data_IF_985709991724
#
_entry.id   IF_985709991724
#
_cell.length_a   1.000
_cell.length_b   1.000
_cell.length_c   1.000
_cell.angle_alpha   90.00
_cell.angle_beta   90.00
_cell.angle_gamma   90.00
#
_symmetry.space_group_name_H-M   'P 1'
#
loop_
_entity.id
_entity.type
_entity.pdbx_description
1 polymer ?
#
# COMPACT_ATOMS: atom_id res chain seq x y z
N UNK A 1 -9.32 21.26 24.59
CA UNK A 1 -9.48 19.98 25.05
C UNK A 1 -11.59 19.66 24.91
N UNK A 2 -12.37 20.52 25.27
CA UNK A 2 -13.82 20.49 24.61
C UNK A 2 -14.24 20.14 23.11
N UNK A 3 -13.62 21.31 22.35
CA UNK A 3 -13.87 21.09 21.49
C UNK A 3 -13.39 20.19 20.37
N UNK A 4 -11.64 20.01 20.86
CA UNK A 4 -11.59 18.49 19.67
C UNK A 4 -12.03 17.38 20.37
N UNK A 5 -12.51 17.27 21.65
CA UNK A 5 -13.46 15.94 21.76
C UNK A 5 -14.82 16.05 21.16
N UNK A 6 -15.14 17.20 20.95
CA UNK A 6 -16.65 17.69 19.78
C UNK A 6 -16.71 17.05 18.56
N UNK A 7 -15.29 17.46 17.32
CA UNK A 7 -15.13 17.28 16.31
C UNK A 7 -14.79 15.55 16.44
N UNK A 8 -13.42 14.59 17.05
CA UNK A 8 -13.80 13.28 17.07
C UNK A 8 -15.35 12.52 17.37
N UNK A 9 -16.30 13.23 18.63
CA UNK A 9 -17.36 12.13 18.44
C UNK A 9 -18.16 12.53 17.54
N UNK A 10 -18.16 13.62 16.91
CA UNK A 10 -19.08 14.16 15.42
C UNK A 10 -19.11 13.13 14.21
N UNK A 11 -17.20 12.90 14.33
CA UNK A 11 -16.54 11.67 13.13
C UNK A 11 -17.01 9.91 13.64
N UNK A 12 -16.64 10.18 14.60
CA UNK A 12 -17.04 8.81 15.09
C UNK A 12 -18.70 8.49 14.85
N UNK A 13 -19.24 9.46 15.49
CA UNK A 13 -20.95 9.02 15.48
C UNK A 13 -21.11 8.92 13.72
N UNK A 14 -20.79 9.99 12.58
CA UNK A 14 -20.44 9.91 11.47
C UNK A 14 -20.37 8.39 10.90
N UNK A 15 -18.94 8.04 11.27
CA UNK A 15 -18.53 6.68 10.73
C UNK A 15 -18.94 5.67 11.26
N UNK A 16 -19.64 5.29 12.59
CA UNK A 16 -20.16 5.12 12.65
C UNK A 16 -22.04 4.35 12.38
N UNK A 17 -22.62 5.30 11.87
CA UNK A 17 -23.42 5.62 11.21
C UNK A 17 -23.79 5.26 9.43
N UNK A 18 -23.01 4.78 9.16
CA UNK A 18 -21.94 4.20 7.82
C UNK A 18 -21.92 5.72 6.42
N UNK A 19 -21.95 6.71 7.13
CA UNK A 19 -21.94 8.06 6.03
C UNK A 19 -20.59 7.48 5.59
N UNK A 20 -20.24 8.31 3.99
CA UNK A 20 -19.17 7.93 3.50
C UNK A 20 -18.02 9.20 3.91
N UNK A 21 -16.77 8.28 4.12
CA UNK A 21 -15.70 9.02 4.46
C UNK A 21 -15.37 10.35 4.40
N UNK A 22 -15.55 10.72 3.12
CA UNK A 22 -15.24 12.20 2.40
C UNK A 22 -16.27 13.05 2.68
N UNK A 23 -17.55 12.60 3.44
CA UNK A 23 -18.83 13.43 3.56
C UNK A 23 -18.42 13.61 5.22
N UNK A 24 -17.88 12.47 5.97
CA UNK A 24 -17.92 12.60 7.43
C UNK A 24 -16.81 13.55 7.49
N UNK A 25 -15.30 13.35 6.92
CA UNK A 25 -14.21 14.71 6.78
C UNK A 25 -14.90 15.81 6.36
N UNK A 26 -15.73 16.23 5.28
CA UNK A 26 -16.54 17.36 5.00
C UNK A 26 -17.25 18.21 5.94
N UNK A 27 -17.89 17.29 6.44
CA UNK A 27 -19.11 17.51 8.10
C UNK A 27 -18.28 17.93 9.03
N UNK A 28 -17.50 17.34 9.16
CA UNK A 28 -16.56 17.47 10.61
C UNK A 28 -15.53 19.13 10.37
N UNK A 29 -14.75 18.85 8.82
CA UNK A 29 -14.06 20.36 9.54
C UNK A 29 -15.09 21.65 8.66
N UNK A 30 -16.22 21.35 8.45
CA UNK A 30 -17.49 22.41 8.11
C UNK A 30 -17.61 22.82 9.17
N UNK A 31 -17.63 22.20 10.24
CA UNK A 31 -18.03 21.92 11.80
C UNK A 31 -17.38 23.43 13.24
N UNK A 32 -15.85 22.46 12.22
CA UNK A 32 -15.03 22.89 12.89
C UNK A 32 -14.49 24.51 11.80
N UNK A 33 -14.84 25.05 11.28
CA UNK A 33 -14.74 26.27 10.97
C UNK A 33 -15.62 26.96 11.19
N UNK A 34 -16.80 26.26 11.38
CA UNK A 34 -18.78 27.00 11.19
C UNK A 34 -18.79 27.72 12.92
N UNK A 35 -18.20 26.42 13.87
CA UNK A 35 -18.20 27.09 15.50
C UNK A 35 -16.78 27.75 16.21
N UNK A 36 -16.02 27.38 15.47
CA UNK A 36 -14.29 27.50 16.07
C UNK A 36 -13.24 28.55 15.25
N UNK A 37 -13.73 28.91 14.03
CA UNK A 37 -13.06 30.16 13.53
C UNK A 37 -13.98 31.24 12.95
N UNK A 38 -13.74 32.83 12.97
CA UNK A 38 -14.24 33.78 12.52
C UNK A 38 -14.40 33.62 10.83
N UNK A 39 -13.96 32.68 10.03
CA UNK A 39 -14.01 32.59 8.54
C UNK A 39 -14.92 31.48 8.18
N UNK A 40 -15.57 32.03 6.87
CA UNK A 40 -16.57 31.39 6.15
C UNK A 40 -15.91 29.88 5.77
N UNK A 41 -16.79 28.85 6.26
CA UNK A 41 -16.42 27.55 6.15
C UNK A 41 -16.60 27.33 4.34
N UNK A 42 -17.95 28.02 3.98
CA UNK A 42 -17.90 28.13 2.15
C UNK A 42 -16.88 28.60 1.26
N UNK A 43 -16.04 29.38 1.75
CA UNK A 43 -14.93 29.82 1.59
C UNK A 43 -14.22 28.74 1.52
N UNK A 44 -13.45 28.56 3.04
CA UNK A 44 -12.62 27.54 3.12
C UNK A 44 -12.60 25.95 2.41
N UNK A 45 -13.99 25.87 2.64
CA UNK A 45 -14.15 24.23 1.37
C UNK A 45 -14.03 24.64 -0.29
N UNK A 46 -14.38 25.33 -0.73
CA UNK A 46 -14.20 25.71 -2.22
C UNK A 46 -12.32 26.02 -2.22
N UNK A 47 -11.74 26.74 -1.60
CA UNK A 47 -10.32 27.03 -1.72
C UNK A 47 -9.82 25.42 -1.32
N UNK A 48 -10.14 24.71 -0.67
CA UNK A 48 -9.18 23.70 -0.33
C UNK A 48 -10.06 22.40 -1.32
N UNK A 49 -10.26 22.72 -1.65
CA UNK A 49 -11.02 21.40 -3.20
C UNK A 49 -10.25 21.92 -4.39
N UNK A 50 -9.98 22.94 -4.70
CA UNK A 50 -9.66 23.93 -5.36
C UNK A 50 -7.96 23.57 -5.24
N UNK A 51 -7.09 24.00 -4.44
CA UNK A 51 -5.81 24.29 -3.91
C UNK A 51 -5.41 22.52 -3.66
N UNK A 52 -6.31 21.51 -4.03
CA UNK A 52 -5.91 19.83 -4.20
C UNK A 52 -6.17 19.77 -5.20
N UNK A 53 -7.17 20.33 -6.24
CA UNK A 53 -7.65 19.48 -7.43
C UNK A 53 -7.02 20.28 -8.40
N UNK A 54 -6.26 21.36 -8.56
CA UNK A 54 -5.35 22.44 -9.07
C UNK A 54 -3.93 21.51 -9.37
N UNK A 55 -3.45 21.24 -8.35
CA UNK A 55 -2.14 20.19 -8.07
C UNK A 55 -1.76 19.68 -8.81
N UNK A 56 -0.97 19.79 -9.89
CA UNK A 56 -0.18 19.17 -10.86
C UNK A 56 0.10 17.45 -10.35
N UNK A 57 0.61 17.34 -8.89
CA UNK A 57 1.04 16.01 -8.27
C UNK A 57 0.29 15.34 -8.35
N UNK A 58 -1.28 15.59 -8.28
CA UNK A 58 -2.60 14.79 -8.30
C UNK A 58 -2.97 14.33 -9.35
N UNK A 59 -1.99 14.84 -10.69
CA UNK A 59 -2.50 14.28 -12.24
C UNK A 59 -1.91 12.55 -12.47
N UNK A 60 -0.87 12.49 -11.49
CA UNK A 60 0.21 11.47 -11.37
C UNK A 60 -1.25 9.86 -11.15
N UNK A 61 -1.72 10.40 -9.96
CA UNK A 61 -2.52 9.36 -9.41
C UNK A 61 -3.58 8.43 -10.43
N UNK A 62 -4.51 9.19 -10.78
CA UNK A 62 -5.45 8.63 -11.96
C UNK A 62 -4.49 7.91 -13.03
N UNK A 63 -3.71 8.38 -13.46
CA UNK A 63 -2.61 7.85 -14.58
C UNK A 63 -2.08 6.69 -13.99
N UNK A 64 -1.73 6.46 -12.86
CA UNK A 64 -1.14 5.35 -11.99
C UNK A 64 -2.05 4.15 -11.84
N UNK A 65 -3.21 4.49 -11.48
CA UNK A 65 -4.42 3.60 -11.52
C UNK A 65 -4.72 2.99 -12.75
N UNK A 66 -4.99 4.06 -14.36
CA UNK A 66 -5.33 2.99 -14.79
C UNK A 66 -3.99 2.45 -15.36
N UNK A 67 -2.98 2.68 -15.30
CA UNK A 67 -1.74 1.79 -15.73
C UNK A 67 -1.92 0.20 -14.82
N UNK A 68 -2.21 0.40 -13.44
CA UNK A 68 -2.76 -0.69 -12.72
C UNK A 68 -3.60 -1.66 -13.40
N UNK A 69 -4.77 -0.50 -13.78
CA UNK A 69 -5.75 -1.85 -14.20
C UNK A 69 -5.83 -2.25 -15.94
N UNK A 70 -5.07 -1.58 -16.70
CA UNK A 70 -5.11 -2.16 -17.69
C UNK A 70 -4.02 -3.66 -17.54
N UNK A 71 -3.02 -3.65 -16.88
CA UNK A 71 -1.81 -4.86 -17.01
C UNK A 71 -2.77 -5.68 -15.99
N UNK A 72 -3.58 -5.61 -14.58
CA UNK A 72 -4.84 -6.22 -14.26
C UNK A 72 -5.63 -7.12 -14.89
N UNK A 73 -5.74 -6.48 -16.00
CA UNK A 73 -6.93 -7.33 -17.11
C UNK A 73 -5.86 -8.04 -18.05
N UNK A 74 -4.59 -8.30 -18.37
CA UNK A 74 -3.71 -9.02 -18.95
C UNK A 74 -3.40 -10.53 -18.05
N UNK A 75 -3.19 -11.44 -19.00
CA UNK A 75 -2.34 -12.53 -18.37
C UNK A 75 -1.08 -12.47 -17.54
N UNK A 76 -0.65 -11.35 -17.27
CA UNK A 76 0.42 -11.13 -16.24
C UNK A 76 0.22 -11.87 -15.20
N UNK A 77 -0.31 -11.82 -14.52
CA UNK A 77 -0.29 -13.28 -13.34
C UNK A 77 0.14 -14.62 -13.41
N UNK A 78 -0.95 -14.62 -14.90
CA UNK A 78 -0.12 -16.39 -14.83
C UNK A 78 0.90 -16.57 -15.56
N UNK A 79 1.32 -15.38 -16.12
CA UNK A 79 2.82 -15.57 -17.09
C UNK A 79 3.91 -15.73 -15.98
N UNK A 80 3.65 -14.46 -14.57
CA UNK A 80 4.52 -14.22 -13.43
C UNK A 80 4.48 -15.62 -12.73
N UNK A 81 3.79 -16.11 -12.63
CA UNK A 81 3.83 -17.69 -11.90
C UNK A 81 4.51 -18.05 -12.65
N UNK A 82 4.14 -18.75 -14.05
CA UNK A 82 4.96 -19.64 -15.12
C UNK A 82 6.61 -18.92 -15.06
N UNK A 83 6.40 -17.78 -15.19
CA UNK A 83 8.23 -17.55 -15.21
C UNK A 83 9.12 -17.54 -14.05
N UNK A 84 8.36 -17.18 -12.74
CA UNK A 84 9.24 -17.46 -11.61
C UNK A 84 9.75 -19.19 -11.23
N UNK A 85 8.19 -19.59 -11.54
CA UNK A 85 8.23 -20.99 -10.69
C UNK A 85 9.35 -22.14 -10.88
N UNK A 86 10.10 -22.56 -12.17
CA UNK A 86 11.19 -22.83 -12.86
C UNK A 86 12.66 -22.84 -11.87
N UNK A 87 12.76 -21.09 -11.57
CA UNK A 87 13.82 -20.21 -10.84
C UNK A 87 13.61 -20.85 -9.79
N UNK A 88 12.54 -20.87 -8.72
CA UNK A 88 12.35 -20.88 -7.29
C UNK A 88 12.41 -22.33 -7.18
N UNK A 89 12.01 -23.18 -7.65
CA UNK A 89 11.62 -24.64 -7.14
C UNK A 89 13.11 -25.48 -7.32
N UNK A 90 14.02 -24.68 -6.91
CA UNK A 90 15.59 -25.09 -6.16
C UNK A 90 15.60 -24.77 -4.50
N UNK A 91 14.87 -23.30 -4.10
CA UNK A 91 14.66 -23.12 -2.79
C UNK A 91 14.05 -23.85 -1.85
N UNK A 92 14.79 -24.33 -0.82
CA UNK A 92 13.60 -24.54 0.48
C UNK A 92 12.26 -23.49 0.22
N UNK A 93 11.06 -24.52 0.46
CA UNK A 93 9.86 -23.73 -0.15
C UNK A 93 9.50 -23.23 -0.99
N UNK A 94 10.44 -23.74 -2.65
CA UNK A 94 9.61 -23.57 -3.70
C UNK A 94 8.86 -22.78 -4.04
N UNK A 95 7.77 -23.39 -4.95
CA UNK A 95 6.48 -22.34 -5.20
C UNK A 95 6.19 -21.48 -3.73
N UNK A 96 6.26 -21.60 -3.03
CA UNK A 96 5.96 -20.61 -2.17
C UNK A 96 6.72 -19.43 -2.06
N UNK A 97 7.95 -19.37 -2.61
CA UNK A 97 8.12 -18.09 -3.21
C UNK A 97 8.25 -17.40 -4.24
N UNK A 98 7.14 -18.11 -5.37
CA UNK A 98 6.68 -17.90 -6.07
C UNK A 98 5.53 -16.70 -5.89
N UNK A 99 4.78 -17.00 -4.76
CA UNK A 99 3.88 -16.36 -3.79
C UNK A 99 4.18 -14.82 -3.81
N UNK A 100 5.59 -14.70 -2.97
CA UNK A 100 5.68 -14.04 -2.61
C UNK A 100 6.47 -13.05 -3.29
N UNK A 101 6.87 -13.40 -4.44
CA UNK A 101 7.48 -12.51 -5.54
C UNK A 101 6.66 -12.16 -6.82
N UNK A 102 5.91 -12.59 -6.78
CA UNK A 102 4.86 -12.34 -7.79
C UNK A 102 3.98 -11.53 -6.87
N UNK A 103 3.71 -11.45 -5.97
CA UNK A 103 3.04 -10.47 -5.23
C UNK A 103 3.61 -9.19 -4.83
N UNK A 104 5.11 -9.57 -5.07
CA UNK A 104 5.83 -8.31 -4.73
C UNK A 104 6.08 -7.46 -6.01
N UNK A 105 6.19 -8.07 -7.35
CA UNK A 105 5.91 -7.43 -8.58
C UNK A 105 4.56 -7.25 -9.47
N UNK A 106 3.62 -8.11 -8.86
CA UNK A 106 2.03 -7.60 -9.45
C UNK A 106 1.62 -6.25 -8.35
N UNK A 107 1.97 -6.46 -6.96
CA UNK A 107 1.83 -5.21 -6.43
C UNK A 107 2.72 -4.12 -6.25
N UNK A 108 3.99 -3.48 -7.45
CA UNK A 108 4.10 -2.47 -7.83
C UNK A 108 3.76 -2.27 -8.82
N UNK A 109 2.43 -3.07 -9.44
CA UNK A 109 1.90 -2.34 -10.69
C UNK A 109 0.59 -2.04 -10.54
N UNK A 110 -0.08 -3.30 -9.67
CA UNK A 110 -1.37 -3.08 -9.03
C UNK A 110 -1.53 -1.85 -7.99
N UNK A 111 -0.52 -1.60 -7.48
CA UNK A 111 -0.80 -0.45 -5.93
C UNK A 111 -1.56 -0.75 -5.38
N UNK A 112 -1.97 -2.30 -5.34
CA UNK A 112 -2.91 -2.35 -4.19
C UNK A 112 -3.01 -3.75 -3.82
N UNK A 113 -3.21 -3.88 -2.23
CA UNK A 113 -3.02 -5.47 -1.70
C UNK A 113 -3.81 -6.14 -2.18
N UNK A 114 -5.11 -5.67 -2.15
CA UNK A 114 -6.13 -7.28 -2.14
C UNK A 114 -6.16 -7.28 -3.34
N UNK A 115 -6.19 -6.43 -4.26
CA UNK A 115 -6.10 -6.88 -5.80
C UNK A 115 -5.31 -7.75 -5.93
N UNK A 116 -3.97 -7.14 -5.54
CA UNK A 116 -2.78 -8.19 -5.38
C UNK A 116 -3.18 -9.54 -5.01
N UNK A 117 -3.76 -9.35 -3.62
CA UNK A 117 -3.95 -10.90 -2.68
C UNK A 117 -5.12 -11.82 -3.98
N UNK A 118 -6.22 -10.89 -4.37
CA UNK A 118 -7.26 -11.53 -5.42
C UNK A 118 -6.57 -12.49 -6.43
N UNK A 119 -5.94 -11.47 -7.19
CA UNK A 119 -5.18 -11.88 -8.63
C UNK A 119 -4.22 -13.25 -8.55
N UNK A 120 -3.69 -12.78 -7.55
CA UNK A 120 -2.50 -13.92 -7.48
C UNK A 120 -3.03 -15.38 -6.59
N UNK A 121 -3.80 -14.96 -5.58
CA UNK A 121 -4.07 -16.37 -5.21
C UNK A 121 -5.03 -16.78 -5.64
N UNK A 122 -5.92 -16.49 -6.96
CA UNK A 122 -6.66 -17.43 -7.95
C UNK A 122 -5.85 -18.14 -8.71
N UNK A 123 -4.81 -18.19 -9.15
CA UNK A 123 -3.44 -18.95 -9.61
C UNK A 123 -2.76 -19.69 -9.29
N UNK A 124 -2.22 -18.64 -7.97
CA UNK A 124 -0.94 -19.90 -6.92
C UNK A 124 -2.39 -20.80 -6.36
N UNK A 125 -3.36 -20.68 -5.54
CA UNK A 125 -3.73 -21.69 -4.66
C UNK A 125 -4.15 -22.92 -5.40
N UNK A 126 -4.74 -22.68 -6.78
CA UNK A 126 -5.44 -24.48 -7.37
C UNK A 126 -4.18 -25.01 -7.70
N UNK A 127 -2.67 -24.36 -8.00
CA UNK A 127 -1.59 -24.92 -8.66
C UNK A 127 -1.00 -25.42 -7.24
N UNK A 128 -1.05 -24.88 -6.14
CA UNK A 128 -0.11 -25.15 -4.74
C UNK A 128 -1.03 -26.34 -4.67
N UNK A 129 -2.34 -26.59 -4.32
CA UNK A 129 -3.36 -27.51 -4.02
C UNK A 129 -3.39 -28.87 -4.97
N UNK A 130 -3.26 -28.51 -6.03
CA UNK A 130 -2.90 -29.68 -6.87
C UNK A 130 -1.28 -30.27 -6.85
N UNK A 131 -0.52 -29.77 -6.28
CA UNK A 131 0.85 -29.98 -6.04
C UNK A 131 1.11 -30.53 -4.76
N UNK A 132 -0.03 -30.73 -3.94
CA UNK A 132 0.48 -31.02 -2.72
C UNK A 132 1.02 -30.35 -1.44
N UNK A 133 0.71 -28.63 -1.77
CA UNK A 133 1.54 -28.17 -0.60
C UNK A 133 0.56 -28.06 0.24
N UNK A 134 1.24 -27.68 1.64
CA UNK A 134 0.34 -27.41 2.98
C UNK A 134 -0.56 -26.03 2.61
N UNK A 135 -1.77 -26.31 2.89
CA UNK A 135 -2.78 -25.59 2.65
C UNK A 135 -2.64 -24.00 3.44
N UNK A 136 -2.35 -24.01 4.89
CA UNK A 136 -1.95 -22.73 5.87
C UNK A 136 -0.83 -21.91 5.59
N UNK A 137 0.40 -23.06 4.87
CA UNK A 137 1.44 -22.23 4.48
C UNK A 137 1.12 -21.46 3.28
N UNK A 138 0.69 -22.14 2.14
CA UNK A 138 -0.61 -21.38 0.97
C UNK A 138 -1.11 -20.03 1.16
N UNK A 139 -2.03 -20.62 1.67
CA UNK A 139 -3.31 -19.10 2.42
C UNK A 139 -2.17 -18.24 3.22
N UNK A 140 -1.40 -18.79 3.98
CA UNK A 140 -0.62 -17.24 4.89
C UNK A 140 0.51 -16.31 4.22
N UNK A 141 1.19 -17.72 2.92
CA UNK A 141 2.58 -16.54 2.19
C UNK A 141 1.28 -15.65 1.39
N UNK A 142 0.20 -16.10 0.76
CA UNK A 142 -0.33 -15.16 -0.22
C UNK A 142 -0.89 -14.02 0.41
N UNK A 143 -1.35 -14.34 1.49
CA UNK A 143 -2.18 -12.87 2.98
C UNK A 143 -1.31 -12.12 2.92
N UNK A 144 0.25 -12.66 3.77
CA UNK A 144 1.13 -11.94 3.72
C UNK A 144 1.38 -11.08 2.51
N UNK A 145 2.02 -11.86 1.90
CA UNK A 145 3.34 -11.09 0.37
C UNK A 145 2.35 -10.08 -0.24
N UNK A 146 0.83 -10.52 -0.46
CA UNK A 146 -0.15 -9.47 -1.29
C UNK A 146 -0.06 -7.85 -0.88
N UNK A 147 -0.06 -7.91 0.73
CA UNK A 147 1.05 -6.63 1.64
C UNK A 147 1.58 -5.29 0.81
N UNK A 148 2.44 -6.47 0.50
CA UNK A 148 3.84 -6.02 -0.65
C UNK A 148 3.13 -4.67 -1.43
N UNK A 149 1.81 -5.25 -2.06
CA UNK A 149 1.53 -4.46 -3.23
C UNK A 149 1.17 -2.97 -2.80
N UNK A 150 1.36 -2.11 -2.03
CA UNK A 150 1.36 -1.34 -1.27
C UNK A 150 2.06 -0.41 -0.98
N UNK A 151 3.44 -1.41 -0.51
CA UNK A 151 4.71 -0.88 -0.37
C UNK A 151 5.88 -0.79 -1.59
N UNK A 152 5.94 -1.78 -2.33
CA UNK A 152 6.50 -1.73 -3.38
C UNK A 152 6.30 -0.93 -4.63
N UNK A 153 6.96 0.50 -4.87
CA UNK A 153 6.73 1.49 -5.91
C UNK A 153 6.36 0.60 -7.19
N UNK A 154 5.80 1.41 -8.35
CA UNK A 154 4.49 2.47 -7.84
C UNK A 154 3.48 2.06 -7.10
N UNK A 155 3.46 3.08 -6.00
CA UNK A 155 1.65 2.30 -4.78
C UNK A 155 0.87 3.68 -4.82
N UNK A 156 -0.17 3.69 -4.80
CA UNK A 156 -1.02 4.43 -4.95
C UNK A 156 -1.27 5.11 -3.45
N UNK A 157 -1.10 4.24 -2.21
CA UNK A 157 -0.60 4.46 -0.74
C UNK A 157 0.08 5.67 -0.44
N UNK A 158 1.25 5.30 -1.18
CA UNK A 158 2.74 6.56 -1.35
C UNK A 158 2.47 7.54 -2.30
N UNK A 159 1.69 8.10 -3.13
CA UNK A 159 1.02 8.81 -3.56
C UNK A 159 -0.31 9.63 -2.61
N UNK A 160 -1.30 9.08 -2.38
CA UNK A 160 -2.00 9.88 -1.14
C UNK A 160 -1.18 10.21 -0.26
N UNK A 161 -0.73 9.38 0.33
CA UNK A 161 0.70 9.81 1.98
C UNK A 161 1.28 11.15 1.17
N UNK A 162 2.03 10.98 0.07
CA UNK A 162 2.73 12.31 -0.54
C UNK A 162 1.92 13.68 -0.74
N UNK A 163 0.74 13.64 -1.26
CA UNK A 163 0.23 14.64 -1.42
C UNK A 163 -0.65 15.18 -0.09
N UNK A 164 -0.48 14.27 1.14
CA UNK A 164 -1.56 14.73 2.02
C UNK A 164 -0.51 15.53 2.74
N UNK A 165 0.79 14.76 2.85
CA UNK A 165 2.19 15.08 3.77
C UNK A 165 2.57 16.64 2.84
N UNK A 166 2.23 16.70 1.79
CA UNK A 166 3.34 17.54 1.24
C UNK A 166 4.68 17.29 0.75
N UNK A 167 4.84 16.32 0.26
CA UNK A 167 6.15 15.67 0.20
C UNK A 167 6.35 15.03 -0.98
N UNK A 168 7.52 14.86 -1.45
CA UNK A 168 7.90 14.62 -2.95
C UNK A 168 7.41 13.17 -3.05
N UNK A 169 6.39 12.56 -4.35
CA UNK A 169 5.85 11.45 -4.59
C UNK A 169 7.01 10.71 -4.90
N UNK A 170 8.43 11.10 -5.76
CA UNK A 170 9.52 10.11 -6.02
C UNK A 170 10.25 9.62 -5.14
N UNK A 171 10.33 10.96 -4.23
CA UNK A 171 11.26 10.39 -2.59
C UNK A 171 10.12 9.44 -2.02
N UNK A 172 9.16 9.67 -1.84
CA UNK A 172 8.23 8.96 -1.10
C UNK A 172 8.49 7.39 -1.96
N UNK A 173 8.61 7.09 -3.16
CA UNK A 173 8.91 5.80 -4.13
C UNK A 173 10.32 5.21 -3.53
N UNK A 174 11.01 6.15 -3.41
CA UNK A 174 12.43 5.87 -3.42
C UNK A 174 12.64 4.81 -1.92
N UNK A 175 11.29 5.78 -0.63
CA UNK A 175 12.00 5.58 0.60
C UNK A 175 10.98 3.90 1.02
N UNK A 176 10.41 3.56 -0.24
CA UNK A 176 9.76 2.55 -0.22
C UNK A 176 10.51 1.25 -0.45
N UNK A 177 11.32 1.06 -1.27
CA UNK A 177 12.35 0.19 -2.24
C UNK A 177 13.09 -0.76 -0.95
N UNK A 178 13.51 -0.28 -0.17
CA UNK A 178 14.51 -1.16 0.86
C UNK A 178 13.13 -1.85 1.79
N UNK A 179 12.65 -0.95 2.51
CA UNK A 179 11.55 -1.51 3.32
C UNK A 179 10.79 -2.47 2.54
N UNK A 180 10.51 -2.29 1.30
CA UNK A 180 9.44 -3.79 0.53
C UNK A 180 10.67 -4.77 0.54
N UNK A 181 11.99 -4.89 -0.49
CA UNK A 181 12.89 -6.21 -0.19
C UNK A 181 13.71 -6.14 0.94
N UNK A 182 13.02 -5.60 1.92
CA UNK A 182 13.29 -6.24 3.33
C UNK A 182 12.51 -7.29 3.76
N UNK A 183 11.20 -6.64 3.77
CA UNK A 183 10.03 -7.98 3.92
C UNK A 183 9.95 -8.99 3.09
N UNK A 184 10.10 -8.40 2.03
CA UNK A 184 10.12 -9.66 0.56
C UNK A 184 11.31 -10.64 1.29
N UNK A 185 12.27 -10.15 2.01
CA UNK A 185 13.64 -11.40 1.80
C UNK A 185 12.92 -11.90 3.29
N UNK A 186 12.46 -11.12 4.73
CA UNK A 186 11.79 -11.66 5.57
C UNK A 186 11.10 -13.10 5.55
N UNK A 187 9.89 -12.84 4.55
CA UNK A 187 8.97 -13.10 4.10
C UNK A 187 9.32 -14.98 3.68
N UNK A 188 10.42 -14.67 2.44
CA UNK A 188 10.37 -15.65 1.82
C UNK A 188 11.98 -16.36 2.97
N UNK A 189 12.64 -16.09 3.49
CA UNK A 189 13.59 -16.22 4.35
C UNK A 189 12.62 -17.54 5.71
N UNK A 190 11.47 -16.54 6.06
CA UNK A 190 10.77 -17.82 7.04
C UNK A 190 10.04 -18.79 6.25
N UNK A 191 9.91 -18.37 4.94
CA UNK A 191 9.27 -19.89 4.19
C UNK A 191 10.60 -20.98 3.90
N UNK A 192 11.84 -20.63 4.15
CA UNK A 192 12.68 -21.22 3.61
C UNK A 192 13.30 -21.79 4.66
N UNK A 193 13.06 -21.43 5.86
CA UNK A 193 13.30 -21.83 7.27
C UNK A 193 12.15 -22.82 7.88
N UNK A 194 10.97 -22.65 7.43
CA UNK A 194 9.93 -23.44 7.74
C UNK A 194 9.91 -24.42 6.79
N UNK A 195 10.39 -24.51 5.70
CA UNK A 195 10.41 -25.77 4.93
C UNK A 195 11.77 -26.65 5.05
N UNK A 196 12.57 -26.08 5.57
CA UNK A 196 13.93 -26.82 6.37
C UNK A 196 13.58 -27.39 7.77
N UNK A 197 12.72 -27.06 8.14
CA UNK A 197 12.08 -27.63 9.28
C UNK A 197 10.97 -28.73 9.03
N UNK A 198 10.04 -28.47 7.98
CA UNK A 198 9.04 -29.82 7.66
C UNK A 198 9.44 -30.10 5.99
N UNK A 199 11.01 -30.93 6.07
CA UNK A 199 10.89 -31.37 4.53
C UNK A 199 10.19 -32.42 4.16
N UNK A 200 9.48 -33.22 5.17
CA UNK A 200 8.19 -34.11 4.83
C UNK A 200 6.85 -33.67 4.44
N UNK A 201 6.85 -32.06 4.62
CA UNK A 201 5.46 -31.45 4.00
C UNK A 201 5.71 -30.58 2.58
N UNK A 202 7.35 -30.34 2.02
CA UNK A 202 7.43 -30.17 0.80
C UNK A 202 7.39 -31.61 -0.35
N UNK A 203 6.25 -31.17 -1.66
CA UNK A 203 5.97 -31.57 -2.37
C UNK A 203 7.52 -32.18 -3.04
N UNK A 204 7.59 -33.00 -4.09
CA UNK A 204 9.18 -33.13 -4.54
C UNK A 204 8.83 -32.30 -5.89
N UNK A 205 10.32 -32.29 -6.20
CA UNK A 205 10.62 -30.75 -7.53
C UNK A 205 9.89 -31.36 -8.30
N UNK A 206 9.05 -29.88 -8.98
CA UNK A 206 8.19 -29.61 -10.03
C UNK A 206 8.63 -29.75 -11.63
N UNK A 207 10.21 -28.72 -11.30
CA UNK A 207 10.81 -28.69 -12.81
C UNK A 207 11.78 -29.44 -12.72
N UNK A 208 12.59 -30.19 -13.78
CA UNK A 208 13.08 -30.87 -14.75
C UNK A 208 13.33 -29.74 -15.86
N UNK A 209 14.21 -28.52 -15.45
CA UNK A 209 13.75 -27.38 -16.80
C UNK A 209 15.47 -26.91 -16.86
N UNK A 210 15.94 -26.85 -18.03
CA UNK A 210 17.41 -26.74 -18.48
C UNK A 210 17.58 -24.79 -18.06
N UNK A 211 18.45 -23.97 -17.52
CA UNK A 211 18.76 -23.05 -17.84
C UNK A 211 18.38 -22.35 -19.07
N UNK A 212 18.07 -22.47 -19.97
CA UNK A 212 17.48 -21.95 -21.30
C UNK A 212 15.91 -22.14 -21.51
N UNK A 213 15.49 -22.73 -21.31
CA UNK A 213 14.15 -22.94 -20.58
C UNK A 213 13.71 -22.10 -19.63
N UNK A 214 14.60 -22.32 -18.52
CA UNK A 214 14.23 -20.77 -17.17
C UNK A 214 13.98 -19.37 -18.22
N UNK A 215 15.15 -18.92 -19.01
CA UNK A 215 15.41 -18.11 -19.51
C UNK A 215 14.04 -17.53 -20.16
N UNK A 216 13.91 -18.48 -21.42
CA UNK A 216 12.95 -18.65 -22.49
C UNK A 216 10.66 -18.18 -21.25
N UNK A 217 11.34 -19.03 -19.95
CA UNK A 217 10.10 -19.10 -19.42
C UNK A 217 9.55 -17.42 -18.84
N UNK A 218 11.15 -16.95 -18.40
CA UNK A 218 10.90 -15.12 -17.60
C UNK A 218 11.11 -14.44 -19.02
N UNK A 219 10.70 -14.44 -20.15
CA UNK A 219 10.88 -13.35 -21.13
C UNK A 219 9.45 -13.01 -21.34
N UNK A 220 8.84 -13.55 -20.66
CA UNK A 220 7.57 -13.55 -20.60
C UNK A 220 7.18 -12.15 -19.39
N UNK A 221 7.84 -11.93 -18.85
CA UNK A 221 8.06 -11.09 -17.48
C UNK A 221 9.04 -9.84 -18.16
N UNK A 222 9.53 -10.02 -18.75
CA UNK A 222 10.47 -8.65 -19.75
C UNK A 222 9.67 -7.98 -19.75
N UNK A 223 8.37 -7.62 -20.46
CA UNK A 223 8.06 -6.20 -20.87
C UNK A 223 7.73 -5.39 -19.45
N UNK A 224 6.76 -6.20 -18.90
CA UNK A 224 6.21 -5.44 -17.58
C UNK A 224 7.53 -4.75 -16.64
N UNK A 225 8.51 -6.30 -16.77
CA UNK A 225 9.65 -5.65 -15.24
C UNK A 225 10.64 -4.73 -16.38
N UNK A 226 10.54 -4.34 -17.54
CA UNK A 226 11.02 -3.35 -18.28
C UNK A 226 10.30 -2.21 -17.95
N UNK A 227 9.16 -1.83 -17.98
CA UNK A 227 8.02 -0.83 -17.81
C UNK A 227 7.91 -0.85 -16.55
N UNK A 228 8.07 -1.14 -15.66
CA UNK A 228 8.40 -0.62 -13.98
C UNK A 228 9.61 -0.42 -14.14
N UNK A 229 10.87 -0.42 -14.84
CA UNK A 229 12.05 0.01 -14.49
C UNK A 229 12.12 1.36 -15.46
N UNK A 230 10.99 1.39 -16.23
CA UNK A 230 11.80 2.42 -17.22
C UNK A 230 10.41 4.06 -16.66
N UNK A 231 9.57 3.59 -15.96
CA UNK A 231 8.85 4.18 -15.37
C UNK A 231 10.01 5.04 -14.26
N UNK A 232 9.86 3.97 -13.27
CA UNK A 232 10.83 3.93 -11.76
C UNK A 232 12.35 5.05 -12.17
N UNK A 233 13.24 4.30 -13.56
CA UNK A 233 14.19 5.16 -13.75
C UNK A 233 14.76 6.34 -14.34
N UNK A 234 13.39 6.40 -15.08
CA UNK A 234 12.57 8.04 -15.81
C UNK A 234 12.76 9.14 -15.02
N UNK A 235 11.79 8.59 -12.99
CA UNK A 235 12.34 9.71 -12.50
C UNK A 235 13.17 9.92 -11.85
N UNK A 236 13.57 8.56 -11.67
CA UNK A 236 15.13 8.58 -10.20
C UNK A 236 16.08 9.35 -10.94
N UNK A 237 15.88 9.13 -12.71
CA UNK A 237 17.20 10.41 -13.23
C UNK A 237 16.97 11.62 -13.22
N UNK A 238 16.01 12.11 -12.85
CA UNK A 238 15.05 13.68 -13.23
C UNK A 238 14.84 13.89 -14.64
N UNK A 239 14.77 12.66 -15.40
CA UNK A 239 14.49 12.82 -16.69
C UNK A 239 12.41 12.97 -16.92
N UNK A 240 12.14 12.26 -16.25
CA UNK A 240 10.53 12.60 -16.00
C UNK A 240 9.76 13.00 -14.74
N UNK A 241 9.22 14.08 -14.83
CA UNK A 241 8.12 13.60 -13.38
C UNK A 241 7.55 12.73 -13.19
N UNK A 242 6.82 12.63 -12.13
CA UNK A 242 5.60 11.49 -11.59
C UNK A 242 4.66 11.79 -12.67
N UNK A 243 4.21 12.77 -13.03
CA UNK A 243 2.77 12.98 -13.76
C UNK A 243 3.25 12.38 -15.79
N UNK A 244 4.93 12.76 -15.98
CA UNK A 244 5.29 12.26 -17.29
C UNK A 244 5.52 10.94 -17.21
N UNK A 245 6.09 10.28 -16.32
CA UNK A 245 6.42 9.18 -16.02
C UNK A 245 5.06 7.86 -15.60
N UNK A 246 4.07 8.32 -15.29
CA UNK A 246 2.77 8.33 -15.13
C UNK A 246 1.82 7.77 -16.96
N UNK A 247 2.09 8.93 -17.37
CA UNK A 247 1.50 8.72 -19.04
C UNK A 247 2.35 7.72 -19.47
N UNK A 248 3.56 8.08 -19.74
CA UNK A 248 4.73 6.90 -20.41
C UNK A 248 4.38 5.28 -19.61
N UNK A 249 3.82 5.12 -18.72
CA UNK A 249 3.51 3.89 -17.94
C UNK A 249 1.98 3.38 -18.76
N UNK A 250 0.97 4.41 -18.74
CA UNK A 250 -0.25 4.41 -19.51
C UNK A 250 -0.27 3.83 -20.57
N UNK A 251 0.89 4.33 -21.35
CA UNK A 251 1.56 4.38 -22.89
C UNK A 251 1.90 2.42 -23.17
N UNK A 252 2.79 2.68 -22.16
CA UNK A 252 4.05 1.01 -22.03
C UNK A 252 2.49 -0.36 -21.84
N UNK A 253 1.39 0.11 -20.82
CA UNK A 253 0.21 -0.95 -20.22
C UNK A 253 -0.08 -1.47 -21.49
N UNK A 254 -0.72 -0.10 -22.50
CA UNK A 254 -1.23 -0.45 -23.60
C UNK A 254 -0.38 -1.10 -24.91
N UNK A 255 1.00 -0.65 -24.81
CA UNK A 255 1.45 -1.17 -25.90
C UNK A 255 1.79 -2.95 -25.72
N UNK A 256 1.83 -3.26 -23.91
CA UNK A 256 2.14 -4.49 -23.65
C UNK A 256 0.55 -5.44 -23.62
N UNK A 257 -0.71 -4.57 -23.41
CA UNK A 257 -1.69 -5.26 -23.60
C UNK A 257 -2.00 -5.61 -25.20
N UNK A 258 -1.93 -4.68 -25.85
CA UNK A 258 -1.81 -5.01 -27.31
C UNK A 258 -1.46 -6.00 -28.01
N UNK A 259 -0.03 -5.77 -27.86
CA UNK A 259 1.14 -6.96 -28.06
C UNK A 259 0.52 -8.32 -27.48
N UNK A 260 -0.10 -8.40 -26.53
CA UNK A 260 -0.73 -9.54 -25.75
C UNK A 260 -2.09 -9.99 -25.98
N UNK A 261 -1.77 -9.71 -26.79
CA UNK A 261 -3.47 -9.86 -27.36
C UNK A 261 -4.87 -9.55 -26.18
N UNK A 262 -4.22 -8.83 -25.66
CA UNK A 262 -5.63 -8.67 -24.35
C UNK A 262 -6.38 -6.77 -24.53
N UNK A 263 -5.80 -6.05 -25.36
CA UNK A 263 -6.28 -4.86 -25.54
C UNK A 263 -7.25 -5.35 -26.69
N UNK A 264 -8.84 -5.89 -25.76
CA UNK A 264 -10.41 -5.39 -26.67
C UNK A 264 -10.76 -4.11 -26.19
N UNK A 265 -12.18 -3.52 -26.69
CA UNK A 265 -12.33 -2.50 -26.54
C UNK A 265 -13.65 -2.91 -25.00
N UNK A 266 -13.68 -3.73 -24.51
CA UNK A 266 -14.62 -4.32 -23.34
C UNK A 266 -13.27 -4.03 -22.27
N UNK A 267 -12.18 -4.47 -22.62
CA UNK A 267 -11.03 -4.47 -21.25
C UNK A 267 -10.61 -3.08 -20.81
N UNK A 268 -10.30 -2.62 -22.02
CA UNK A 268 -10.03 -0.39 -22.32
C UNK A 268 -10.97 -0.14 -21.55
N UNK A 269 -12.39 -0.47 -21.90
CA UNK A 269 -13.50 0.41 -21.05
C UNK A 269 -13.57 0.01 -19.66
N UNK A 270 -13.29 -1.16 -19.39
CA UNK A 270 -13.40 -1.91 -18.13
C UNK A 270 -12.36 -1.38 -17.49
N UNK A 271 -10.95 -1.07 -17.52
CA UNK A 271 -10.17 -0.44 -17.09
C UNK A 271 -9.76 0.97 -17.00
N UNK A 272 -10.86 1.47 -17.37
CA UNK A 272 -10.78 3.16 -17.80
C UNK A 272 -11.93 3.62 -16.45
N UNK A 273 -12.93 2.50 -16.17
CA UNK A 273 -14.21 2.88 -15.59
C UNK A 273 -14.01 2.44 -14.84
N UNK A 274 -13.05 1.46 -14.58
CA UNK A 274 -12.20 1.12 -12.84
C UNK A 274 -11.80 2.01 -12.31
N UNK A 275 -10.46 2.79 -13.31
CA UNK A 275 -9.48 3.45 -13.24
C UNK A 275 -10.62 5.14 -12.77
N UNK A 276 -11.15 5.57 -13.26
CA UNK A 276 -12.21 6.72 -13.17
C UNK A 276 -12.73 6.76 -11.45
N UNK A 277 -13.55 5.25 -11.33
CA UNK A 277 -14.14 5.24 -10.13
C UNK A 277 -13.25 5.32 -8.86
N UNK A 278 -12.10 4.82 -8.98
CA UNK A 278 -10.92 4.71 -7.90
C UNK A 278 -10.55 6.15 -8.02
N UNK A 279 -10.47 6.48 -8.62
CA UNK A 279 -9.40 8.31 -8.99
C UNK A 279 -10.71 9.07 -8.23
N UNK A 280 -11.69 9.14 -8.70
CA UNK A 280 -13.07 9.82 -8.28
C UNK A 280 -13.17 9.82 -6.79
N UNK A 281 -13.13 8.48 -6.24
CA UNK A 281 -13.15 8.63 -4.63
C UNK A 281 -11.90 8.84 -4.26
N UNK A 282 -10.52 8.36 -4.39
CA UNK A 282 -10.00 9.23 -3.86
C UNK A 282 -9.67 10.43 -3.48
N UNK A 283 -9.80 11.20 -4.96
CA UNK A 283 -10.01 12.65 -4.42
C UNK A 283 -10.86 12.77 -3.82
N UNK A 284 -12.25 12.83 -3.70
CA UNK A 284 -12.89 13.16 -3.54
C UNK A 284 -12.54 12.94 -1.87
N UNK A 285 -12.02 12.04 -1.50
CA UNK A 285 -11.53 12.09 0.04
C UNK A 285 -10.19 13.26 0.41
N UNK A 286 -9.84 13.48 -0.63
CA UNK A 286 -8.31 13.99 -0.44
C UNK A 286 -8.82 15.68 -0.47
N UNK A 287 -9.93 16.12 -1.09
CA UNK A 287 -10.31 17.55 -0.89
C UNK A 287 -10.71 17.56 0.49
N UNK A 288 -11.98 16.62 0.49
CA UNK A 288 -12.20 16.49 2.44
C UNK A 288 -11.68 16.53 3.55
N UNK A 289 -10.30 15.70 3.14
CA UNK A 289 -8.90 15.66 4.25
C UNK A 289 -8.57 17.12 4.28
N UNK A 290 -8.22 17.83 2.66
CA UNK A 290 -7.43 19.02 2.92
C UNK A 290 -7.99 20.01 3.40
N UNK A 291 -9.83 20.15 3.69
CA UNK A 291 -10.57 20.89 3.93
C UNK A 291 -10.56 20.74 5.67
N UNK A 292 -10.24 19.86 5.61
CA UNK A 292 -10.47 18.91 7.67
C UNK A 292 -8.95 19.90 7.92
N UNK A 293 -8.06 19.84 7.39
CA UNK A 293 -6.28 20.22 7.57
C UNK A 293 -7.02 21.69 8.03
N UNK A 294 -7.38 22.46 6.98
CA UNK A 294 -7.35 23.61 7.15
C UNK A 294 -8.23 24.17 8.63
N UNK A 295 -9.42 23.36 8.55
CA UNK A 295 -10.26 23.03 10.01
C UNK A 295 -9.25 23.31 11.46
N UNK A 296 -8.68 22.27 11.12
CA UNK A 296 -7.99 21.80 12.64
C UNK A 296 -7.11 22.88 12.80
N UNK A 297 -6.05 23.34 11.76
CA UNK A 297 -5.06 24.34 11.66
C UNK A 297 -6.34 25.83 12.46
N UNK A 298 -7.19 25.91 12.51
CA UNK A 298 -8.14 26.74 13.12
C UNK A 298 -8.77 26.35 14.30
N UNK A 299 -9.00 25.14 14.86
CA UNK A 299 -9.58 24.56 16.23
C UNK A 299 -8.04 24.55 16.84
N UNK A 300 -6.68 24.81 16.49
CA UNK A 300 -5.82 24.64 17.33
C UNK A 300 -5.39 22.91 18.10
N UNK A 301 -6.64 22.24 17.64
CA UNK A 301 -6.00 20.75 17.48
C UNK A 301 -4.68 20.17 17.65
N UNK A 302 -3.86 20.52 16.42
CA UNK A 302 -2.78 19.70 15.97
C UNK A 302 -1.79 20.06 17.04
N UNK A 303 -1.49 21.77 17.57
CA UNK A 303 -1.04 22.24 18.60
C UNK A 303 -1.16 21.50 20.10
N UNK A 304 -2.56 21.61 20.12
CA UNK A 304 -2.61 21.23 21.53
C UNK A 304 -2.35 19.85 21.70
N UNK A 305 -2.13 18.64 20.91
CA UNK A 305 -1.80 17.31 20.71
C UNK A 305 -0.38 17.07 20.71
N UNK A 306 0.27 17.94 20.10
CA UNK A 306 1.72 18.16 19.92
C UNK A 306 1.99 18.55 21.52
N UNK A 307 2.05 19.78 22.11
CA UNK A 307 2.32 19.53 23.58
C UNK A 307 2.02 19.09 24.36
N UNK A 308 0.63 18.42 24.38
CA UNK A 308 0.09 16.88 25.09
C UNK A 308 1.02 16.11 25.22
N UNK A 309 1.33 15.48 23.78
CA UNK A 309 2.54 14.38 23.45
C UNK A 309 4.13 14.75 24.09
N UNK A 310 4.11 16.17 24.21
CA UNK A 310 5.69 17.03 24.53
C UNK A 310 5.89 16.85 26.03
N UNK A 311 4.42 16.86 26.83
CA UNK A 311 3.86 17.39 28.22
C UNK A 311 4.16 15.48 28.85
N UNK A 312 3.49 14.74 28.30
CA UNK A 312 4.14 13.09 28.56
C UNK A 312 5.40 12.45 28.79
N UNK A 313 6.29 13.41 28.04
CA UNK A 313 8.14 13.42 28.25
C UNK A 313 8.09 11.62 27.74
N UNK A 314 7.74 11.41 26.45
CA UNK A 314 7.65 10.15 25.70
C UNK A 314 8.59 9.98 25.31
N UNK A 315 9.72 9.48 25.48
CA UNK A 315 11.00 8.95 24.44
C UNK A 315 9.93 8.67 22.68
N UNK A 316 10.83 9.31 21.59
CA UNK A 316 10.28 9.13 20.35
C UNK A 316 9.98 7.29 20.16
N UNK A 317 10.69 6.46 20.99
CA UNK A 317 10.31 5.10 21.15
C UNK A 317 8.63 4.90 20.84
N UNK A 318 8.33 5.09 22.49
CA UNK A 318 7.28 5.15 23.41
C UNK A 318 6.35 5.62 22.57
N UNK A 319 6.21 6.99 21.74
CA UNK A 319 5.44 7.48 20.95
C UNK A 319 5.09 6.56 19.66
N UNK A 320 6.03 5.93 18.83
CA UNK A 320 5.86 5.10 18.12
C UNK A 320 4.84 3.75 18.47
N UNK A 321 5.53 3.33 19.96
CA UNK A 321 4.71 1.85 20.12
C UNK A 321 3.12 2.19 20.24
N UNK A 322 2.93 3.56 21.06
CA UNK A 322 1.58 4.37 21.20
C UNK A 322 0.71 3.95 19.91
N UNK A 323 1.35 4.83 19.09
CA UNK A 323 0.93 5.14 17.73
C UNK A 323 0.81 3.63 17.09
N UNK A 324 1.85 2.82 17.16
CA UNK A 324 1.60 1.42 16.49
C UNK A 324 0.39 0.90 16.96
N UNK A 325 -0.08 0.92 18.37
CA UNK A 325 -1.19 0.27 18.77
C UNK A 325 -2.51 0.94 18.54
N UNK A 326 -2.18 2.31 18.26
CA UNK A 326 -3.32 3.44 17.74
C UNK A 326 -3.84 3.15 16.23
N UNK A 327 -2.79 2.59 15.84
CA UNK A 327 -2.53 2.75 13.99
C UNK A 327 -3.88 1.20 13.73
N UNK A 328 -3.15 0.27 14.71
CA UNK A 328 -3.57 -1.55 14.73
C UNK A 328 -5.21 -1.35 14.96
N UNK A 329 -5.73 -0.56 15.95
CA UNK A 329 -7.32 -0.01 16.13
C UNK A 329 -8.02 0.55 15.24
N UNK A 330 -7.13 1.60 14.68
CA UNK A 330 -8.14 2.06 13.91
C UNK A 330 -8.04 1.34 12.21
N UNK A 331 -7.30 0.49 11.79
CA UNK A 331 -7.43 -0.83 10.74
C UNK A 331 -8.61 -1.77 11.03
N UNK A 332 -8.88 -1.75 12.28
CA UNK A 332 -10.23 -2.35 12.48
C UNK A 332 -11.01 -2.18 11.92
N UNK A 333 -11.32 -0.22 11.68
CA UNK A 333 -12.65 0.11 11.17
C UNK A 333 -12.33 0.55 10.02
N UNK A 334 -11.23 1.06 9.34
CA UNK A 334 -10.89 2.01 8.24
C UNK A 334 -9.87 1.22 7.38
N UNK A 335 -10.14 1.48 6.07
CA UNK A 335 -9.02 0.58 4.85
C UNK A 335 -8.09 2.11 4.95
N UNK A 336 -7.01 1.69 4.24
CA UNK A 336 -5.69 1.98 3.98
C UNK A 336 -5.79 3.79 3.32
N UNK A 337 -6.85 3.74 2.34
CA UNK A 337 -6.79 5.52 1.92
C UNK A 337 -7.08 6.09 3.29
N UNK A 338 -8.30 5.42 3.40
CA UNK A 338 -8.83 6.55 5.23
C UNK A 338 -7.87 6.40 6.00
N UNK A 339 -7.22 5.60 6.69
CA UNK A 339 -6.44 5.80 7.58
C UNK A 339 -5.01 6.61 7.36
N UNK A 340 -4.67 7.00 5.98
CA UNK A 340 -3.74 7.75 5.66
C UNK A 340 -4.27 9.40 5.85
N UNK A 341 -5.55 9.31 4.95
CA UNK A 341 -5.88 10.86 4.98
C UNK A 341 -6.57 11.46 6.24
N UNK A 342 -7.17 10.63 7.17
CA UNK A 342 -7.39 11.26 8.54
C UNK A 342 -6.78 11.15 9.22
N UNK A 343 -5.45 10.50 9.69
CA UNK A 343 -4.43 10.60 10.26
C UNK A 343 -3.05 11.95 9.89
N UNK A 344 -3.01 11.80 8.93
CA UNK A 344 -1.82 12.46 8.49
C UNK A 344 -1.63 14.08 8.72
N UNK A 345 -2.69 14.46 8.93
CA UNK A 345 -3.08 15.51 9.33
C UNK A 345 -3.23 16.53 10.93
N UNK A 346 -3.38 14.97 11.08
CA UNK A 346 -3.08 15.49 13.37
C UNK A 346 -2.08 14.63 13.63
N UNK A 347 -1.37 13.47 12.89
CA UNK A 347 -0.13 12.50 13.63
C UNK A 347 0.36 13.31 12.92
N UNK A 348 1.32 13.81 11.91
CA UNK A 348 2.16 13.86 11.25
C UNK A 348 2.96 14.96 11.82
N UNK A 349 2.30 16.09 12.67
CA UNK A 349 2.68 17.09 13.28
C UNK A 349 3.68 16.48 14.18
N UNK A 350 2.76 15.92 15.23
CA UNK A 350 3.50 15.24 16.29
C UNK A 350 4.43 14.68 15.82
N UNK A 351 4.88 13.66 15.32
CA UNK A 351 5.94 12.88 14.96
C UNK A 351 7.17 13.63 14.77
N UNK A 352 7.02 15.09 13.86
CA UNK A 352 8.13 15.91 13.41
C UNK A 352 8.36 16.38 14.42
N UNK A 353 7.84 16.78 15.50
CA UNK A 353 8.04 17.65 16.47
C UNK A 353 8.86 16.39 17.57
N UNK A 354 8.65 14.86 17.38
CA UNK A 354 9.52 13.74 18.35
C UNK A 354 10.97 13.45 17.35
N UNK A 355 11.12 14.30 15.85
CA UNK A 355 12.21 14.20 15.71
C UNK A 355 12.04 13.15 13.99
N UNK A 356 11.41 12.78 13.68
CA UNK A 356 10.98 11.93 12.75
C UNK A 356 10.87 12.74 11.30
N UNK A 357 11.34 11.69 10.89
CA UNK A 357 11.21 12.76 8.91
C UNK A 357 9.75 12.17 8.18
N UNK A 358 9.32 13.35 7.71
CA UNK A 358 7.55 13.04 7.05
C UNK A 358 7.59 11.93 6.08
N UNK A 359 8.94 11.77 5.39
CA UNK A 359 9.06 10.40 4.25
C UNK A 359 8.76 9.20 4.99
N UNK A 360 9.82 9.20 6.20
CA UNK A 360 10.23 7.83 6.95
C UNK A 360 8.66 7.47 7.44
N UNK A 361 7.72 8.62 8.38
CA UNK A 361 6.83 8.98 8.57
C UNK A 361 5.42 7.90 7.53
N UNK A 362 5.97 8.23 6.61
CA UNK A 362 4.63 7.68 5.28
C UNK A 362 5.00 6.18 4.84
N UNK A 363 6.18 5.56 5.17
CA UNK A 363 6.74 4.34 5.00
C UNK A 363 5.95 3.78 6.02
N UNK A 364 6.40 4.02 7.60
CA UNK A 364 6.05 3.80 8.98
C UNK A 364 4.17 3.27 8.40
N UNK A 365 3.45 4.75 8.24
CA UNK A 365 1.86 4.57 7.71
C UNK A 365 1.87 3.64 6.74
N UNK A 366 2.23 3.76 5.77
CA UNK A 366 2.22 1.95 4.86
C UNK A 366 2.22 0.78 5.34
N UNK A 367 3.64 0.61 6.36
CA UNK A 367 3.46 -0.56 7.41
C UNK A 367 2.41 -0.96 8.49
N UNK A 368 1.55 0.00 8.67
CA UNK A 368 1.04 -0.07 9.62
C UNK A 368 -0.69 -0.68 8.93
N UNK A 369 -0.51 -0.13 7.52
CA UNK A 369 -1.73 -0.48 6.71
C UNK A 369 -1.54 -2.08 6.28
N UNK A 370 -0.47 -2.76 5.89
CA UNK A 370 -0.14 -3.98 5.71
C UNK A 370 -0.30 -4.72 6.88
N UNK A 371 -0.52 -4.42 8.23
CA UNK A 371 -0.53 -5.07 9.34
C UNK A 371 -2.08 -5.38 9.65
N UNK A 372 -2.83 -3.71 9.04
CA UNK A 372 -4.12 -4.26 9.59
C UNK A 372 -4.71 -5.01 7.98
N UNK A 373 -4.43 -4.98 7.48
CA UNK A 373 -5.33 -5.70 5.86
C UNK A 373 -4.95 -7.30 6.37
N UNK A 374 -3.81 -7.39 6.66
CA UNK A 374 -3.85 -9.12 8.07
C UNK A 374 -4.01 -9.22 9.05
N UNK A 375 -4.80 -8.63 9.79
CA UNK A 375 -5.19 -8.65 10.89
C UNK A 375 -6.84 -8.69 11.71
N UNK A 376 -7.43 -9.31 12.04
CA UNK A 376 -8.46 -9.99 12.50
C UNK A 376 -9.15 -8.79 13.39
N UNK A 377 -10.01 -8.15 13.41
CA UNK A 377 -11.39 -8.91 12.97
C UNK A 377 -11.52 -8.64 11.20
N UNK A 378 -11.31 -7.55 10.46
CA UNK A 378 -11.82 -7.16 9.38
C UNK A 378 -10.41 -6.96 8.21
N UNK A 379 -9.01 -7.63 8.61
CA UNK A 379 -8.21 -7.36 7.53
C UNK A 379 -8.63 -7.43 6.18
N UNK A 380 -8.50 -7.20 5.20
CA UNK A 380 -9.32 -6.66 3.55
C UNK A 380 -8.88 -8.15 2.95
N UNK A 381 -7.53 -8.62 3.28
CA UNK A 381 -6.51 -10.11 2.53
C UNK A 381 -7.15 -10.79 3.06
N UNK A 382 -7.70 -10.80 4.41
CA UNK A 382 -8.52 -12.43 5.27
C UNK A 382 -10.40 -12.09 4.21
N UNK A 383 -10.59 -11.35 4.01
CA UNK A 383 -11.97 -11.44 3.42
C UNK A 383 -11.86 -12.19 1.86
N UNK A 384 -10.46 -11.46 1.42
CA UNK A 384 -10.73 -12.15 -0.43
C UNK A 384 -10.26 -13.34 -0.25
N UNK A 385 -9.53 -14.08 0.85
CA UNK A 385 -8.96 -15.58 1.10
C UNK A 385 -10.12 -16.72 1.44
N UNK A 386 -10.61 -15.74 1.93
CA UNK A 386 -11.97 -16.13 3.14
C UNK A 386 -13.27 -16.66 1.66
N UNK A 387 -13.38 -15.86 0.78
CA UNK A 387 -14.16 -16.04 -0.68
C UNK A 387 -13.98 -16.36 -1.22
N UNK A 388 -12.37 -17.24 -1.15
CA UNK A 388 -11.54 -17.70 -2.41
C UNK A 388 -11.60 -19.21 -2.00
N UNK A 389 -11.39 -18.93 -0.94
CA UNK A 389 -10.99 -20.77 -0.06
C UNK A 389 -12.14 -21.28 0.83
N UNK A 390 -13.44 -20.63 0.81
CA UNK A 390 -14.99 -20.68 1.60
C UNK A 390 -14.17 -21.35 2.95
N UNK A 391 -13.36 -21.01 3.74
CA UNK A 391 -12.49 -21.26 5.10
C UNK A 391 -13.07 -19.82 5.92
N UNK A 392 -12.96 -20.54 7.08
CA UNK A 392 -12.61 -19.36 8.09
C UNK A 392 -12.80 -18.41 8.62
N UNK A 393 -12.72 -17.13 8.96
CA UNK A 393 -11.59 -16.03 8.77
C UNK A 393 -10.83 -16.10 10.29
N UNK A 394 -10.92 -16.95 10.86
CA UNK A 394 -10.23 -17.19 11.80
C UNK A 394 -9.01 -18.58 11.45
N UNK A 395 -8.97 -19.53 10.59
CA UNK A 395 -8.60 -20.45 10.00
C UNK A 395 -7.87 -19.53 9.39
N UNK A 396 -7.57 -18.55 8.58
CA UNK A 396 -7.08 -17.68 7.74
C UNK A 396 -5.91 -17.19 8.37
N UNK A 397 -6.56 -16.05 9.56
CA UNK A 397 -6.05 -14.53 9.76
C UNK A 397 -4.96 -16.48 10.87
N UNK A 398 -4.98 -17.21 11.58
CA UNK A 398 -4.34 -17.81 12.04
C UNK A 398 -3.14 -18.54 11.30
N UNK A 399 -3.23 -18.70 9.71
CA UNK A 399 -2.54 -18.80 8.80
C UNK A 399 -1.88 -17.97 8.48
N UNK A 400 -1.91 -16.94 8.54
CA UNK A 400 -1.18 -15.33 8.23
C UNK A 400 -0.53 -14.79 9.47
N UNK A 401 -0.73 -15.39 10.83
CA UNK A 401 0.26 -14.86 12.11
C UNK A 401 1.69 -14.58 12.01
N UNK A 402 2.02 -15.68 11.00
CA UNK A 402 3.84 -15.60 11.26
C UNK A 402 4.25 -14.64 9.98
N UNK A 403 3.56 -14.22 8.64
CA UNK A 403 3.60 -13.14 8.51
C UNK A 403 3.20 -11.56 9.17
N UNK A 404 2.06 -11.35 10.08
CA UNK A 404 2.09 -10.81 10.71
C UNK A 404 2.93 -10.23 11.84
N UNK A 405 3.73 -11.13 12.64
CA UNK A 405 4.32 -11.18 12.99
C UNK A 405 5.80 -10.61 12.75
N UNK A 406 6.27 -10.83 11.15
CA UNK A 406 7.48 -10.67 10.45
C UNK A 406 7.04 -9.16 10.17
N UNK A 407 5.94 -8.64 9.62
CA UNK A 407 5.43 -7.04 9.55
C UNK A 407 6.30 -5.95 11.13
N UNK A 408 5.63 -6.74 12.10
CA UNK A 408 5.82 -6.30 13.42
C UNK A 408 7.31 -5.90 13.73
N UNK A 409 8.57 -7.18 13.19
CA UNK A 409 9.49 -7.00 12.87
C UNK A 409 9.98 -5.74 12.02
N UNK A 410 9.65 -6.26 11.29
CA UNK A 410 9.91 -4.92 9.94
C UNK A 410 9.45 -3.57 10.34
N UNK A 411 8.57 -3.62 11.15
CA UNK A 411 7.97 -2.04 11.92
C UNK A 411 9.09 -1.34 12.92
N UNK A 412 9.42 -2.78 13.59
CA UNK A 412 10.50 -2.25 14.53
C UNK A 412 11.77 -2.05 13.89
N UNK A 413 12.11 -2.89 12.80
CA UNK A 413 13.50 -2.54 12.51
C UNK A 413 13.57 -1.15 11.61
N UNK A 414 12.18 -0.67 11.33
CA UNK A 414 12.02 0.51 10.93
C UNK A 414 11.89 1.59 11.57
N UNK A 415 11.65 1.34 13.33
CA UNK A 415 11.63 2.45 14.10
C UNK A 415 12.96 2.83 14.61
N UNK A 416 13.56 1.55 14.55
CA UNK A 416 15.08 1.09 15.30
C UNK A 416 16.19 2.01 14.40
N UNK A 417 16.00 1.56 13.09
CA UNK A 417 16.68 1.81 12.01
C UNK A 417 16.08 2.68 10.81
N UNK A 418 15.96 3.90 11.17
CA UNK A 418 15.42 4.83 10.08
C UNK A 418 15.81 4.80 9.04
N UNK A 419 17.41 5.41 8.92
CA UNK A 419 18.10 4.71 7.83
C UNK A 419 17.14 4.21 6.72
N UNK A 420 16.68 2.91 6.87
CA UNK A 420 15.81 1.84 6.01
C UNK A 420 14.86 2.41 4.94
N UNK A 421 14.24 3.62 5.58
CA UNK A 421 13.54 4.24 4.80
C UNK A 421 14.06 5.30 3.62
N UNK A 422 15.31 6.05 4.80
CA UNK A 422 15.65 7.10 4.39
C UNK A 422 16.47 7.51 3.84
N UNK A 423 17.70 6.40 3.55
CA UNK A 423 18.89 6.43 3.40
C UNK A 423 18.90 6.78 1.73
N UNK A 424 18.07 5.69 0.90
CA UNK A 424 18.04 5.82 -0.52
C UNK A 424 17.45 7.12 -1.02
N UNK A 425 16.17 7.73 -0.57
CA UNK A 425 15.98 8.98 -1.12
C UNK A 425 16.99 9.99 -0.71
N UNK A 426 17.70 10.22 0.62
CA UNK A 426 18.92 11.22 0.84
C UNK A 426 20.29 11.16 -0.23
N UNK A 427 20.12 9.93 -0.53
CA UNK A 427 21.30 9.39 -1.51
C UNK A 427 21.61 9.60 -2.75
N UNK A 428 20.43 9.86 -3.41
CA UNK A 428 19.63 10.28 -4.51
C UNK A 428 19.41 11.38 -4.86
N UNK A 429 19.03 12.08 -3.94
CA UNK A 429 18.47 13.56 -4.41
C UNK A 429 18.99 14.54 -3.27
N UNK A 430 19.28 14.14 -2.66
CA UNK A 430 20.10 14.65 -1.23
C UNK A 430 19.59 14.75 -0.23
N UNK A 431 20.10 15.46 1.02
CA UNK A 431 19.57 15.99 2.48
C UNK A 431 18.58 17.16 2.05
N UNK A 432 17.70 17.90 1.99
CA UNK A 432 16.71 18.87 2.08
C UNK A 432 15.69 18.65 3.08
#
# INVERSE_FOLDING_TARGET
MKTSALLIVLLILLLAGGVWISFALGVVAWAGVAFFSNTRPDINLVTSYWNTYSSLSLASLPMFIWMGEILFRTRLAEQMFAGLAPWLDRLPGRLLHVNVLSCGIFGAVSGSSSATCATISKIALPELAKRGYDQRLSIGSLCGAATLGILIPPSIAMIIYAVAADVSIVRMFLAGIIPGILILFLFSGYIALWAWRHPELMPPRSFETTFWERVKASSRLLPVLLLIAAVFLSMMLGVATANEASAFGVLGALVIAALGGNLTWINLRDSLTGSLRMSAMIMFILGAASFLTVAMGFTGIPRALSEWVVSLQLSPYALMAVLTVVYLVLGIALDGVSMIVLTTAVVLPMVQAAGFDPIWFGIYIIIMIELAEISPPVGFNLFVLQNMTGKSMMTIAHSAMPFFFILCLATVLLIVFPSIATWLPGAMMGTK
#
